data_IF_715872827872
#
_entry.id   IF_715872827872
#
_cell.length_a   1.000
_cell.length_b   1.000
_cell.length_c   1.000
_cell.angle_alpha   90.00
_cell.angle_beta   90.00
_cell.angle_gamma   90.00
#
_symmetry.space_group_name_H-M   'P 1'
#
loop_
_entity.id
_entity.type
_entity.pdbx_description
1 polymer ?
#
# COMPACT_ATOMS: atom_id res chain seq x y z
N UNK A 1 -22.77 5.19 9.21
CA UNK A 1 -23.06 6.61 9.33
C UNK A 1 -23.35 6.48 8.03
N UNK A 2 -24.74 7.58 7.54
CA UNK A 2 -25.01 7.98 6.09
C UNK A 2 -23.71 8.96 5.46
N UNK A 3 -23.53 8.84 4.25
CA UNK A 3 -22.97 10.27 3.49
C UNK A 3 -23.61 10.85 3.30
N UNK A 4 -23.57 12.08 3.70
CA UNK A 4 -24.52 13.30 3.46
C UNK A 4 -24.35 13.93 1.87
N UNK A 5 -25.05 13.95 1.13
CA UNK A 5 -24.69 14.64 -0.56
C UNK A 5 -25.00 15.95 -0.39
N UNK A 6 -23.89 17.11 -0.28
CA UNK A 6 -23.86 18.17 -0.29
C UNK A 6 -24.09 19.21 -1.82
N UNK A 7 -25.45 19.55 -2.11
CA UNK A 7 -25.25 20.42 -3.15
C UNK A 7 -25.74 21.44 -3.18
N UNK A 8 -24.21 21.88 -3.35
CA UNK A 8 -24.06 24.05 -3.54
C UNK A 8 -24.50 24.11 -4.80
N UNK A 9 -25.53 24.73 -4.61
CA UNK A 9 -26.21 25.43 -6.48
C UNK A 9 -25.51 26.62 -6.36
N UNK A 10 -24.89 26.45 -7.27
CA UNK A 10 -24.46 28.24 -7.99
C UNK A 10 -25.22 27.74 -9.66
N UNK A 11 -25.22 29.21 -9.87
CA UNK A 11 -26.79 29.35 -10.94
C UNK A 11 -25.46 28.50 -12.76
N UNK A 12 -26.72 27.51 -12.95
CA UNK A 12 -26.28 26.92 -14.51
C UNK A 12 -25.36 25.91 -14.82
N UNK A 13 -24.62 25.51 -13.75
CA UNK A 13 -23.56 24.59 -14.34
C UNK A 13 -23.74 23.50 -13.03
N UNK A 14 -24.21 22.53 -13.52
CA UNK A 14 -24.15 21.05 -12.64
C UNK A 14 -22.60 20.60 -12.85
N UNK A 15 -21.58 20.97 -12.13
CA UNK A 15 -20.53 19.88 -12.43
C UNK A 15 -20.72 19.09 -11.25
N UNK A 16 -20.77 18.38 -11.90
CA UNK A 16 -20.90 16.44 -11.90
C UNK A 16 -19.44 17.01 -11.57
N UNK A 17 -18.88 17.42 -10.55
CA UNK A 17 -17.09 16.75 -9.96
C UNK A 17 -17.74 15.18 -9.60
N UNK A 18 -18.15 14.23 -10.72
CA UNK A 18 -17.15 12.78 -9.85
C UNK A 18 -15.84 13.57 -9.56
N UNK A 19 -15.47 13.62 -8.28
CA UNK A 19 -14.08 13.07 -7.97
C UNK A 19 -14.06 11.64 -8.03
N UNK A 20 -13.43 11.34 -9.25
CA UNK A 20 -12.93 10.45 -9.50
C UNK A 20 -11.87 10.62 -7.96
N UNK A 21 -12.25 9.84 -7.36
CA UNK A 21 -11.26 9.10 -6.06
C UNK A 21 -10.03 8.13 -6.58
N UNK A 22 -9.57 9.45 -7.90
CA UNK A 22 -8.19 8.57 -8.28
C UNK A 22 -7.59 7.63 -6.88
N UNK A 23 -7.66 6.37 -6.68
CA UNK A 23 -7.68 5.46 -5.89
C UNK A 23 -6.11 5.74 -5.70
N UNK A 24 -5.44 6.63 -4.17
CA UNK A 24 -4.21 7.32 -4.16
C UNK A 24 -3.84 6.46 -3.85
N UNK A 25 -3.06 5.02 -3.90
CA UNK A 25 -2.84 3.70 -4.11
C UNK A 25 -1.57 4.07 -4.99
N UNK A 26 -0.17 3.35 -4.35
CA UNK A 26 1.04 2.89 -5.00
C UNK A 26 0.55 1.55 -5.55
N UNK A 27 1.58 1.16 -7.02
CA UNK A 27 0.96 0.25 -7.59
C UNK A 27 2.07 -1.11 -6.73
N UNK A 28 1.63 -1.24 -6.22
CA UNK A 28 2.19 -2.48 -5.78
C UNK A 28 1.66 -3.98 -5.26
N UNK A 29 1.97 -5.27 -4.78
CA UNK A 29 1.12 -6.36 -4.42
C UNK A 29 1.70 -6.82 -3.13
N UNK A 30 0.67 -6.72 -2.01
CA UNK A 30 1.47 -6.97 -0.63
C UNK A 30 2.48 -8.25 -0.70
N UNK A 31 2.98 -8.36 -0.06
CA UNK A 31 4.10 -9.46 -0.15
C UNK A 31 5.51 -8.91 -1.00
N UNK A 32 5.02 -9.02 -2.11
CA UNK A 32 6.31 -8.61 -3.13
C UNK A 32 7.05 -7.56 -3.12
N UNK A 33 8.01 -7.62 -2.24
CA UNK A 33 8.86 -7.01 -1.65
C UNK A 33 9.66 -6.68 -3.01
N UNK A 34 10.41 -7.76 -3.25
CA UNK A 34 11.16 -7.26 -4.48
C UNK A 34 10.80 -7.10 -5.54
N UNK A 35 9.60 -6.92 -6.19
CA UNK A 35 8.60 -6.18 -7.19
C UNK A 35 8.40 -7.16 -8.28
N UNK A 36 8.57 -8.67 -7.91
CA UNK A 36 8.87 -9.42 -9.27
C UNK A 36 7.62 -10.03 -9.71
N UNK A 37 6.31 -9.83 -8.97
CA UNK A 37 5.27 -10.17 -9.51
C UNK A 37 4.42 -11.48 -8.74
N UNK A 38 5.27 -12.00 -7.94
CA UNK A 38 5.33 -13.47 -7.40
C UNK A 38 5.80 -13.33 -5.44
N UNK A 39 4.62 -13.75 -4.92
CA UNK A 39 4.72 -13.41 -3.89
C UNK A 39 5.02 -14.87 -2.71
N UNK A 40 6.31 -14.83 -2.47
CA UNK A 40 7.16 -16.19 -1.33
C UNK A 40 8.47 -16.19 -0.66
N UNK A 41 8.74 -17.04 -0.41
CA UNK A 41 10.18 -16.91 0.67
C UNK A 41 11.29 -16.25 -0.01
N UNK A 42 11.39 -15.61 -1.31
CA UNK A 42 12.37 -14.55 -2.07
C UNK A 42 12.08 -13.65 -1.48
N UNK A 43 10.76 -13.12 -1.12
CA UNK A 43 10.72 -11.91 -0.59
C UNK A 43 10.92 -11.51 1.07
N UNK A 44 11.02 -12.53 1.62
CA UNK A 44 11.44 -12.67 3.27
C UNK A 44 13.03 -12.61 3.02
N UNK A 45 13.61 -13.26 2.01
CA UNK A 45 14.83 -13.32 1.91
C UNK A 45 15.33 -11.78 1.76
N UNK A 46 14.84 -11.01 0.57
CA UNK A 46 14.98 -10.10 0.32
C UNK A 46 14.77 -8.75 1.14
N UNK A 47 13.68 -8.59 2.08
CA UNK A 47 13.26 -7.87 3.05
C UNK A 47 14.70 -7.77 4.08
N UNK A 48 14.82 -8.95 4.41
CA UNK A 48 16.63 -9.19 5.54
C UNK A 48 17.55 -8.69 4.85
N UNK A 49 17.74 -8.75 3.40
CA UNK A 49 18.85 -8.13 3.04
C UNK A 49 18.99 -6.78 2.65
N UNK A 50 17.47 -5.99 2.52
CA UNK A 50 17.17 -4.67 2.99
C UNK A 50 17.52 -4.02 4.02
N UNK A 51 16.78 -4.76 4.98
CA UNK A 51 17.33 -4.42 6.62
C UNK A 51 18.86 -4.42 7.36
N UNK A 52 19.70 -5.17 6.49
CA UNK A 52 21.28 -5.09 6.31
C UNK A 52 21.93 -3.48 5.29
N UNK A 53 20.95 -3.70 5.07
CA UNK A 53 21.28 -1.97 3.89
C UNK A 53 21.94 -2.40 2.48
N UNK A 54 21.32 -3.66 2.08
CA UNK A 54 21.96 -4.30 0.68
C UNK A 54 21.33 -3.85 -0.40
N UNK A 55 19.99 -3.74 -0.84
CA UNK A 55 19.33 -4.06 -1.54
C UNK A 55 17.66 -3.34 -1.22
N UNK A 56 17.92 -2.04 -2.30
CA UNK A 56 16.46 -1.65 -1.75
C UNK A 56 15.27 -2.03 -2.63
N UNK A 57 13.70 -2.07 -2.17
CA UNK A 57 12.99 -2.43 -2.70
C UNK A 57 12.56 -1.42 -3.87
N UNK A 58 12.23 -2.05 -4.82
CA UNK A 58 12.11 -1.44 -6.29
C UNK A 58 11.02 -0.03 -6.09
N UNK A 59 10.00 -0.21 -5.04
CA UNK A 59 8.60 0.32 -5.29
C UNK A 59 8.80 1.24 -4.29
N UNK A 60 8.89 2.38 -4.28
CA UNK A 60 8.61 3.39 -3.14
C UNK A 60 7.54 3.93 -3.04
N UNK A 61 6.37 4.11 -2.48
CA UNK A 61 5.29 4.55 -2.18
C UNK A 61 4.91 5.95 -1.64
N UNK A 62 6.13 6.72 -1.64
CA UNK A 62 6.24 8.02 -1.25
C UNK A 62 6.48 9.12 -2.14
N UNK A 63 6.08 9.50 -3.17
CA UNK A 63 4.44 9.44 -3.12
C UNK A 63 3.78 8.32 -4.21
N UNK A 64 2.34 8.19 -4.23
CA UNK A 64 1.38 8.84 -3.43
C UNK A 64 0.51 8.41 -2.29
N UNK A 65 1.44 7.52 -1.23
CA UNK A 65 1.07 7.84 0.01
C UNK A 65 1.35 8.81 0.85
N UNK A 66 0.40 9.34 1.21
CA UNK A 66 0.64 10.27 2.24
C UNK A 66 0.66 10.33 3.57
N UNK A 67 1.16 10.96 4.61
CA UNK A 67 0.66 10.44 6.08
C UNK A 67 1.62 9.26 6.70
N UNK A 68 2.50 8.98 5.55
CA UNK A 68 3.68 7.56 5.92
C UNK A 68 4.79 8.01 6.29
N UNK A 69 5.95 7.28 7.04
CA UNK A 69 7.06 7.74 6.81
C UNK A 69 8.03 7.14 5.63
N UNK A 70 9.24 8.46 5.25
CA UNK A 70 9.68 8.11 3.77
C UNK A 70 11.14 7.93 3.94
N UNK A 71 11.39 6.68 3.50
CA UNK A 71 10.80 5.94 2.35
C UNK A 71 9.75 5.24 2.80
N UNK A 72 8.51 4.76 2.17
CA UNK A 72 7.52 3.76 2.64
C UNK A 72 7.25 2.46 1.42
N UNK A 73 8.12 1.73 1.67
CA UNK A 73 7.86 0.24 0.49
C UNK A 73 6.92 -0.39 1.58
N UNK A 74 5.54 -0.27 1.15
CA UNK A 74 4.07 -0.51 1.19
C UNK A 74 3.87 -1.87 0.86
N UNK A 75 4.74 -2.85 0.37
CA UNK A 75 4.85 -3.97 -0.18
C UNK A 75 5.16 -5.10 0.92
N UNK A 76 5.82 -4.12 1.55
CA UNK A 76 6.07 -4.96 2.84
C UNK A 76 5.86 -4.82 4.00
N UNK A 77 4.45 -3.81 4.50
CA UNK A 77 3.82 -3.81 5.62
C UNK A 77 2.61 -4.59 5.57
N UNK A 78 2.78 -6.09 5.56
CA UNK A 78 1.65 -7.28 5.25
C UNK A 78 1.00 -7.73 6.65
N UNK A 79 1.39 -6.76 7.39
CA UNK A 79 0.62 -6.74 9.36
C UNK A 79 -0.41 -5.40 9.29
N UNK A 80 -0.39 -4.22 8.25
CA UNK A 80 -1.08 -3.21 8.31
C UNK A 80 -1.22 -2.58 9.08
N UNK A 81 -0.10 -2.09 9.89
CA UNK A 81 0.22 -1.33 10.59
C UNK A 81 0.84 0.19 10.04
N UNK A 82 1.37 0.44 8.40
CA UNK A 82 1.54 1.28 7.77
C UNK A 82 2.99 1.70 8.22
N UNK A 83 3.98 0.89 8.36
CA UNK A 83 5.45 0.33 8.67
C UNK A 83 5.85 -0.29 7.73
N UNK A 84 7.19 -0.82 7.15
CA UNK A 84 7.78 -1.72 6.86
C UNK A 84 9.21 -2.06 8.09
N UNK A 85 9.28 -3.34 8.57
CA UNK A 85 10.32 -3.62 9.60
C UNK A 85 10.57 -4.80 9.70
N UNK A 86 11.40 -5.44 10.81
CA UNK A 86 11.71 -6.76 10.76
C UNK A 86 10.11 -7.17 11.74
N UNK A 87 8.79 -6.49 12.16
CA UNK A 87 8.11 -7.19 12.53
C UNK A 87 7.43 -7.96 11.57
N UNK A 88 7.48 -6.72 10.14
CA UNK A 88 6.57 -7.54 8.92
C UNK A 88 7.20 -9.16 8.25
N UNK A 89 8.52 -9.21 8.60
CA UNK A 89 8.95 -10.46 8.23
C UNK A 89 8.66 -11.73 9.22
N UNK A 90 8.59 -11.08 10.35
CA UNK A 90 7.78 -12.01 11.52
C UNK A 90 6.56 -12.49 11.34
N UNK A 91 5.69 -11.71 11.38
CA UNK A 91 4.38 -11.58 10.86
C UNK A 91 4.10 -12.24 9.41
N UNK A 92 4.72 -12.02 8.36
CA UNK A 92 4.29 -12.94 7.05
C UNK A 92 5.11 -14.71 8.03
N UNK A 93 6.15 -14.71 8.48
CA UNK A 93 6.62 -16.39 8.35
C UNK A 93 5.51 -17.00 9.58
N UNK A 94 4.91 -16.08 10.04
CA UNK A 94 4.13 -16.90 11.53
C UNK A 94 2.75 -16.91 10.68
N UNK A 95 2.08 -15.94 10.69
CA UNK A 95 0.53 -16.33 9.23
C UNK A 95 0.55 -16.21 8.06
N UNK A 96 1.25 -15.84 7.00
CA UNK A 96 1.18 -16.21 5.77
C UNK A 96 0.19 -15.10 5.56
N UNK A 97 -0.07 -15.88 3.89
CA UNK A 97 -1.43 -14.66 3.04
C UNK A 97 -2.67 -15.47 3.68
N UNK A 98 -3.71 -14.59 3.91
CA UNK A 98 -3.80 -12.99 2.87
C UNK A 98 -3.05 -11.99 3.42
N UNK A 99 -2.63 -11.15 2.87
CA UNK A 99 -1.61 -10.11 3.79
C UNK A 99 -2.61 -8.73 4.05
N UNK A 100 -2.20 -8.23 5.04
CA UNK A 100 -2.87 -6.62 5.27
C UNK A 100 -1.58 -5.71 4.73
N UNK A 101 -2.31 -4.50 4.42
CA UNK A 101 -1.77 -3.15 4.25
C UNK A 101 -2.63 -2.33 4.59
N UNK A 102 -1.64 -0.74 4.49
CA UNK A 102 -1.65 0.47 4.97
C UNK A 102 -3.34 0.88 4.84
N UNK A 103 -3.77 1.21 5.38
CA UNK A 103 -5.51 1.84 5.00
C UNK A 103 -5.45 3.44 3.94
N UNK A 104 -4.08 4.17 4.57
CA UNK A 104 -3.55 5.08 4.00
C UNK A 104 -2.74 5.34 3.17
N UNK A 105 -1.84 3.71 2.52
CA UNK A 105 -1.98 3.28 0.82
C UNK A 105 -2.32 2.11 0.42
N UNK A 106 -3.32 2.42 0.02
CA UNK A 106 -3.95 1.36 -0.78
C UNK A 106 -3.42 0.52 -1.75
N UNK A 107 -3.06 -0.66 -1.90
CA UNK A 107 -2.46 -1.16 -3.57
C UNK A 107 -3.44 -0.70 -4.54
N UNK A 108 -2.85 0.11 -6.17
CA UNK A 108 -3.59 0.63 -6.95
C UNK A 108 -4.71 -0.40 -7.31
N UNK A 109 -4.44 -1.94 -7.57
CA UNK A 109 -4.84 -2.41 -8.82
C UNK A 109 -6.00 -3.16 -7.77
N UNK A 110 -6.06 -2.99 -6.46
CA UNK A 110 -7.22 -3.81 -5.56
C UNK A 110 -6.59 -5.61 -5.76
N UNK A 111 -6.74 -6.25 -4.19
CA UNK A 111 -6.34 -7.30 -4.36
C UNK A 111 -7.85 -8.34 -4.95
N UNK A 112 -7.53 -8.82 -6.19
CA UNK A 112 -8.75 -9.43 -6.42
C UNK A 112 -8.34 -10.82 -5.72
N UNK A 113 -9.51 -11.03 -4.54
CA UNK A 113 -9.61 -11.94 -4.10
C UNK A 113 -9.82 -13.77 -4.91
#
# INVERSE_FOLDING_TARGET
>A
MKPAIAFLIFAGIVISATANLHAQGCDYIPGDINGNGTVNGIDVTFAVAYFKGLQVPPIDCNPPCTGVPDPFYAAGDVNGDCRFNGIDIVWWIHHGPPFRWCPACPPARGVNE
#
